data_IF_993605135499
#
_entry.id   IF_993605135499
#
_cell.length_a   1.000
_cell.length_b   1.000
_cell.length_c   1.000
_cell.angle_alpha   90.00
_cell.angle_beta   90.00
_cell.angle_gamma   90.00
#
_symmetry.space_group_name_H-M   'P 1'
#
loop_
_entity.id
_entity.type
_entity.pdbx_description
1 polymer ?
#
# COMPACT_ATOMS: atom_id res chain seq x y z
N UNK A 1 -27.10 68.11 12.25
CA UNK A 1 -26.13 68.48 11.41
C UNK A 1 -25.03 67.55 11.50
N UNK A 2 -24.67 66.77 11.00
CA UNK A 2 -23.54 65.75 10.64
C UNK A 2 -24.40 64.32 11.59
N UNK A 3 -24.21 63.33 10.83
CA UNK A 3 -24.39 61.92 11.18
C UNK A 3 -22.65 61.38 11.10
N UNK A 4 -21.89 61.01 12.24
CA UNK A 4 -20.57 59.78 11.36
C UNK A 4 -20.86 58.83 12.01
N UNK A 5 -21.29 57.96 11.48
CA UNK A 5 -21.80 55.87 11.15
C UNK A 5 -20.13 55.60 11.52
N UNK A 6 -19.33 55.06 12.66
CA UNK A 6 -18.45 54.32 12.66
C UNK A 6 -18.93 52.69 12.30
N UNK A 7 -18.65 52.32 11.03
CA UNK A 7 -18.71 51.25 10.67
C UNK A 7 -17.17 50.55 10.90
N UNK A 8 -17.48 49.37 12.28
CA UNK A 8 -16.90 48.45 12.42
C UNK A 8 -17.01 47.07 11.88
N UNK A 9 -15.92 46.91 10.53
CA UNK A 9 -16.24 45.99 9.53
C UNK A 9 -15.40 44.96 10.19
N UNK A 10 -15.91 44.32 11.04
CA UNK A 10 -15.38 42.86 11.67
C UNK A 10 -14.82 41.89 10.57
N UNK A 11 -13.60 42.02 9.90
CA UNK A 11 -13.28 40.75 9.36
C UNK A 11 -13.22 39.56 9.51
N UNK A 12 -14.50 38.73 9.51
CA UNK A 12 -14.01 37.07 10.08
C UNK A 12 -13.79 36.12 8.77
N UNK A 13 -12.18 36.29 9.40
CA UNK A 13 -11.13 35.28 8.32
C UNK A 13 -11.84 34.14 8.94
N UNK A 14 -12.71 33.98 8.34
CA UNK A 14 -12.84 32.09 8.30
C UNK A 14 -11.80 31.55 7.51
N UNK A 15 -10.63 30.59 8.36
CA UNK A 15 -9.76 30.05 7.96
C UNK A 15 -10.61 28.94 7.32
N UNK A 16 -10.80 28.62 6.00
CA UNK A 16 -10.98 27.33 5.45
C UNK A 16 -9.92 26.33 5.83
N UNK A 17 -10.61 25.47 6.89
CA UNK A 17 -10.01 24.30 7.68
C UNK A 17 -9.78 23.70 6.01
N UNK A 18 -8.91 23.39 5.63
CA UNK A 18 -8.46 22.51 4.39
C UNK A 18 -9.06 20.70 5.43
N UNK A 19 -10.00 20.81 5.26
CA UNK A 19 -10.68 19.02 5.56
C UNK A 19 -9.97 18.29 4.14
N UNK A 20 -9.10 17.52 4.98
CA UNK A 20 -8.55 16.49 4.01
C UNK A 20 -9.70 15.35 3.90
N UNK A 21 -10.25 15.21 2.05
CA UNK A 21 -10.76 14.60 2.00
C UNK A 21 -10.47 12.71 1.56
N UNK A 22 -11.09 11.70 2.35
CA UNK A 22 -10.98 10.77 2.34
C UNK A 22 -12.07 10.71 1.45
N UNK A 23 -11.64 9.68 0.47
CA UNK A 23 -12.17 9.26 -0.79
C UNK A 23 -12.24 7.71 -0.41
N UNK A 24 -13.20 6.96 -0.57
CA UNK A 24 -13.90 5.48 -0.60
C UNK A 24 -14.04 4.98 -2.19
N UNK A 25 -13.71 3.90 -2.61
CA UNK A 25 -13.98 3.16 -3.69
C UNK A 25 -14.25 1.89 -3.67
N UNK A 26 -15.37 1.50 -4.17
CA UNK A 26 -15.00 -0.31 -3.99
C UNK A 26 -15.51 -0.61 -5.50
N UNK A 27 -14.35 -1.74 -6.15
CA UNK A 27 -14.13 -2.51 -7.25
C UNK A 27 -14.76 -4.10 -7.00
N UNK A 28 -15.11 -4.38 -7.93
CA UNK A 28 -15.21 -5.86 -7.76
C UNK A 28 -14.24 -6.64 -8.42
N UNK A 29 -13.45 -7.23 -8.13
CA UNK A 29 -12.16 -8.42 -8.30
C UNK A 29 -12.65 -9.31 -8.90
N UNK A 30 -13.72 -9.45 -9.79
CA UNK A 30 -13.84 -10.97 -10.66
C UNK A 30 -12.71 -11.60 -11.58
N UNK A 31 -12.87 -13.10 -11.55
CA UNK A 31 -11.54 -13.50 -12.15
C UNK A 31 -12.66 -14.19 -13.85
N UNK A 32 -13.08 -15.33 -13.49
CA UNK A 32 -13.96 -16.10 -14.67
C UNK A 32 -15.34 -16.66 -13.72
N UNK A 33 -16.32 -16.78 -13.89
CA UNK A 33 -17.42 -17.21 -13.22
C UNK A 33 -16.86 -18.76 -13.01
N UNK A 34 -16.05 -19.56 -13.71
CA UNK A 34 -15.69 -20.90 -13.26
C UNK A 34 -14.87 -21.08 -12.24
N UNK A 35 -14.19 -19.76 -12.29
CA UNK A 35 -12.65 -20.00 -11.43
C UNK A 35 -13.17 -18.93 -10.15
N UNK A 36 -14.57 -18.14 -9.99
CA UNK A 36 -14.74 -17.36 -8.76
C UNK A 36 -15.78 -18.55 -7.53
N UNK A 37 -16.30 -19.45 -8.49
CA UNK A 37 -17.12 -20.49 -8.12
C UNK A 37 -16.76 -21.40 -7.44
N UNK A 38 -15.44 -21.79 -8.38
CA UNK A 38 -14.88 -23.48 -8.12
C UNK A 38 -14.51 -23.96 -6.36
N UNK A 39 -14.92 -24.89 -6.27
CA UNK A 39 -14.44 -25.27 -4.68
C UNK A 39 -12.90 -25.34 -4.89
N UNK A 40 -12.24 -25.57 -3.47
CA UNK A 40 -11.01 -26.41 -3.41
C UNK A 40 -10.81 -27.48 -4.03
N UNK A 41 -9.68 -27.77 -4.60
CA UNK A 41 -9.27 -29.15 -5.02
C UNK A 41 -8.21 -29.66 -4.56
N UNK A 42 -8.33 -31.09 -4.35
CA UNK A 42 -7.64 -32.07 -3.54
C UNK A 42 -6.41 -32.09 -3.88
N UNK A 43 -5.99 -31.80 -5.48
CA UNK A 43 -4.98 -31.51 -6.35
C UNK A 43 -3.95 -30.17 -5.19
N UNK A 44 -4.49 -29.49 -4.30
CA UNK A 44 -3.82 -28.31 -3.97
C UNK A 44 -3.83 -28.39 -2.33
N UNK A 45 -3.32 -29.11 -2.21
CA UNK A 45 -2.44 -28.90 0.20
C UNK A 45 -2.99 -27.90 0.38
N UNK A 46 -3.92 -28.17 1.53
CA UNK A 46 -4.27 -26.90 2.65
C UNK A 46 -2.96 -26.12 2.40
N UNK A 47 -2.11 -26.31 2.90
CA UNK A 47 -0.62 -25.64 3.57
C UNK A 47 0.85 -26.35 1.84
N UNK A 48 1.38 -25.14 1.92
CA UNK A 48 3.08 -25.99 1.45
C UNK A 48 4.14 -25.48 1.74
N UNK A 49 5.07 -25.88 1.28
CA UNK A 49 6.31 -24.88 1.76
C UNK A 49 6.76 -24.46 0.83
N UNK A 50 7.49 -23.53 0.69
CA UNK A 50 8.77 -22.43 -0.44
C UNK A 50 9.79 -22.63 0.66
N UNK A 51 10.63 -23.47 0.19
CA UNK A 51 11.76 -23.18 1.29
C UNK A 51 12.99 -22.28 -0.34
N UNK A 52 13.42 -21.86 0.42
CA UNK A 52 14.33 -20.46 -0.14
C UNK A 52 15.35 -20.14 1.22
N UNK A 53 16.88 -19.31 0.34
CA UNK A 53 18.19 -19.00 0.91
C UNK A 53 17.67 -17.21 0.61
N UNK A 54 18.10 -16.07 1.77
CA UNK A 54 18.22 -15.12 1.38
C UNK A 54 19.43 -15.15 0.62
N UNK A 55 20.06 -14.85 -0.50
CA UNK A 55 21.37 -14.45 -1.19
C UNK A 55 22.16 -13.24 -0.95
N UNK A 56 20.62 -12.18 -0.82
CA UNK A 56 21.29 -10.52 -0.70
C UNK A 56 20.13 -10.08 0.35
N UNK A 57 21.06 -9.05 0.59
CA UNK A 57 20.02 -8.10 1.59
C UNK A 57 20.16 -6.56 0.33
N UNK A 58 18.97 -5.85 0.42
CA UNK A 58 19.12 -4.71 -0.60
C UNK A 58 18.63 -3.67 0.06
N UNK A 59 18.65 -2.73 0.34
CA UNK A 59 18.16 -1.69 1.23
C UNK A 59 17.85 -0.12 0.31
N UNK A 60 16.91 0.09 0.07
CA UNK A 60 16.02 1.01 -0.55
C UNK A 60 15.85 2.64 0.41
N UNK A 61 16.51 3.52 0.71
CA UNK A 61 16.27 4.84 0.75
C UNK A 61 15.52 5.71 0.39
N UNK A 62 14.34 5.93 0.38
CA UNK A 62 13.38 7.10 -0.26
C UNK A 62 13.83 8.29 0.21
N UNK A 63 13.43 9.79 -1.10
CA UNK A 63 13.73 11.08 -0.79
C UNK A 63 12.46 11.63 -0.27
N UNK A 64 12.08 12.81 -0.22
CA UNK A 64 11.06 13.69 -0.41
C UNK A 64 10.13 13.53 -1.75
N UNK A 65 9.05 13.84 -1.88
CA UNK A 65 8.16 13.31 -2.44
C UNK A 65 8.51 12.04 -3.73
N UNK A 66 8.98 11.14 -3.06
CA UNK A 66 8.81 9.60 -4.06
C UNK A 66 8.12 8.90 -3.61
N UNK A 67 7.30 8.20 -4.88
CA UNK A 67 6.20 8.07 -4.66
C UNK A 67 6.63 6.18 -4.31
N UNK A 68 6.25 5.77 -3.41
CA UNK A 68 6.98 4.43 -2.48
C UNK A 68 6.56 3.27 -3.49
N UNK A 69 5.70 3.17 -4.12
CA UNK A 69 5.04 1.78 -4.71
C UNK A 69 6.18 2.44 -6.07
N UNK A 70 6.16 2.70 -6.84
CA UNK A 70 7.18 3.25 -8.15
C UNK A 70 8.29 3.40 -7.44
N UNK A 71 8.57 3.80 -6.79
CA UNK A 71 10.46 3.63 -6.16
C UNK A 71 10.71 2.25 -5.81
N UNK A 72 9.95 1.47 -5.08
CA UNK A 72 10.01 0.34 -4.78
C UNK A 72 10.18 -0.46 -5.89
N UNK A 73 9.23 -0.57 -6.83
CA UNK A 73 8.97 -1.26 -8.31
C UNK A 73 10.48 -1.09 -9.36
N UNK A 74 10.50 0.35 -9.63
CA UNK A 74 11.84 0.81 -10.52
C UNK A 74 13.14 0.20 -9.48
N UNK A 75 13.30 -0.20 -8.23
CA UNK A 75 14.38 -0.36 -7.53
C UNK A 75 14.43 -2.07 -7.68
N UNK A 76 13.12 -3.07 -7.63
CA UNK A 76 13.34 -4.31 -8.73
C UNK A 76 13.13 -4.56 -9.74
N UNK A 77 12.94 -3.33 -10.61
CA UNK A 77 13.98 -4.05 -11.84
C UNK A 77 14.88 -3.19 -11.92
N UNK A 78 15.48 -2.41 -11.53
CA UNK A 78 16.59 -1.59 -11.93
C UNK A 78 18.30 -3.21 -11.11
N UNK A 79 17.81 -3.84 -10.02
CA UNK A 79 18.35 -4.50 -9.64
C UNK A 79 18.20 -6.16 -9.78
N UNK A 80 17.11 -6.21 -10.80
CA UNK A 80 17.00 -7.38 -11.41
C UNK A 80 16.28 -8.43 -10.40
N UNK A 81 15.40 -7.70 -9.05
CA UNK A 81 15.01 -8.58 -7.94
C UNK A 81 13.85 -9.36 -8.57
N UNK A 82 14.06 -10.90 -9.03
CA UNK A 82 13.04 -11.99 -9.05
C UNK A 82 11.97 -12.79 -8.22
N UNK A 83 12.86 -12.81 -7.19
CA UNK A 83 11.78 -13.18 -5.56
C UNK A 83 12.27 -12.46 -4.69
N UNK A 84 11.45 -11.85 -3.86
CA UNK A 84 12.12 -11.54 -2.27
C UNK A 84 11.42 -11.71 -1.21
N UNK A 85 11.62 -10.85 -0.19
CA UNK A 85 10.51 -11.18 1.09
C UNK A 85 10.98 -9.85 1.45
N UNK A 86 9.89 -8.93 2.10
CA UNK A 86 10.25 -7.79 2.34
C UNK A 86 10.44 -7.65 4.18
N UNK A 87 11.96 -7.50 4.35
CA UNK A 87 12.12 -7.25 6.01
C UNK A 87 12.14 -6.47 6.72
N UNK A 88 11.98 -4.98 6.44
CA UNK A 88 11.03 -4.36 6.92
C UNK A 88 10.95 -3.20 6.09
N UNK A 89 10.17 -2.05 6.82
CA UNK A 89 9.45 -0.95 6.36
C UNK A 89 9.52 0.16 6.85
N UNK A 90 9.96 1.51 6.98
CA UNK A 90 9.73 2.43 8.09
C UNK A 90 9.58 3.41 7.21
N UNK A 91 9.04 4.98 8.05
CA UNK A 91 9.45 6.27 7.48
C UNK A 91 7.87 7.23 7.60
N UNK A 92 8.06 8.08 6.74
CA UNK A 92 6.24 8.98 6.31
C UNK A 92 6.35 9.41 5.54
N UNK A 93 4.91 9.48 5.20
CA UNK A 93 3.87 9.74 3.72
C UNK A 93 3.21 11.23 3.81
N UNK A 94 3.13 11.71 2.96
CA UNK A 94 2.15 13.27 3.03
C UNK A 94 1.13 12.94 3.24
N UNK A 95 0.20 11.98 2.78
CA UNK A 95 -0.91 11.34 2.25
C UNK A 95 -0.96 9.98 1.79
N UNK A 96 -1.79 9.18 1.68
CA UNK A 96 -1.86 7.65 1.46
C UNK A 96 -3.36 7.11 0.60
N UNK A 97 -2.69 6.33 -0.06
CA UNK A 97 -3.39 5.62 -1.11
C UNK A 97 -3.46 3.70 -0.97
N UNK A 98 -4.34 3.19 -0.28
CA UNK A 98 -4.22 2.10 -0.16
C UNK A 98 -5.47 1.08 -0.79
N UNK A 99 -5.50 0.17 -0.77
CA UNK A 99 -6.80 -1.00 -0.63
C UNK A 99 -7.06 -1.94 0.67
N UNK A 100 -8.45 -2.47 1.13
CA UNK A 100 -8.38 -3.90 1.77
C UNK A 100 -9.58 -4.65 0.52
N UNK A 101 -9.85 -5.66 1.10
CA UNK A 101 -10.42 -6.91 0.73
C UNK A 101 -11.86 -6.45 1.56
N UNK A 102 -12.96 -6.40 0.66
CA UNK A 102 -14.75 -5.60 1.62
C UNK A 102 -15.47 -6.59 1.66
N UNK A 103 -15.14 -7.82 1.46
CA UNK A 103 -16.22 -8.47 1.34
C UNK A 103 -15.57 -10.45 2.04
N UNK A 104 -16.72 -11.35 1.66
CA UNK A 104 -16.36 -12.42 2.16
C UNK A 104 -16.18 -13.53 1.13
N UNK A 105 -17.03 -13.32 0.08
CA UNK A 105 -17.17 -14.33 -0.78
C UNK A 105 -16.70 -13.78 -2.16
N UNK A 106 -16.39 -15.07 -3.43
CA UNK A 106 -16.37 -14.55 -4.91
C UNK A 106 -17.25 -13.93 -5.45
N UNK A 107 -17.20 -12.67 -6.50
CA UNK A 107 -15.67 -12.32 -6.61
C UNK A 107 -15.66 -11.31 -5.52
N UNK A 108 -14.26 -11.53 -5.14
CA UNK A 108 -13.75 -10.68 -4.23
C UNK A 108 -13.55 -9.26 -4.56
N UNK A 109 -13.90 -8.01 -3.34
CA UNK A 109 -14.01 -6.46 -4.12
C UNK A 109 -13.09 -6.03 -2.97
N UNK A 110 -12.76 -4.97 -3.38
CA UNK A 110 -11.56 -4.33 -3.08
C UNK A 110 -12.18 -2.70 -2.80
N UNK A 111 -11.88 -2.19 -1.73
CA UNK A 111 -12.15 -0.73 -1.09
C UNK A 111 -11.10 -0.17 -1.07
N UNK A 112 -10.88 0.99 -2.00
CA UNK A 112 -9.07 1.73 -1.97
C UNK A 112 -9.73 2.93 -1.42
N UNK A 113 -8.80 3.28 -0.51
CA UNK A 113 -9.14 4.77 0.56
C UNK A 113 -8.18 5.12 0.08
N UNK A 114 -8.14 6.75 0.12
CA UNK A 114 -7.50 7.59 -1.02
C UNK A 114 -7.88 8.58 0.33
N UNK A 115 -6.30 9.25 1.30
CA UNK A 115 -6.36 10.39 1.31
C UNK A 115 -5.47 11.30 0.69
N UNK A 116 -5.99 12.71 0.33
CA UNK A 116 -5.37 13.93 -0.45
C UNK A 116 -3.80 14.42 0.32
N UNK A 117 -4.41 14.62 1.63
CA UNK A 117 -3.50 15.47 2.73
C UNK A 117 -2.63 15.02 3.89
N UNK A 118 -3.68 13.94 4.70
CA UNK A 118 -2.89 13.25 6.14
C UNK A 118 -1.45 13.27 5.88
N UNK A 119 -0.39 13.66 6.85
CA UNK A 119 0.60 12.91 6.83
C UNK A 119 0.29 11.47 7.96
N UNK A 120 1.07 10.53 7.79
CA UNK A 120 0.68 9.54 8.11
C UNK A 120 2.67 9.02 8.35
N UNK A 121 2.99 7.69 9.74
CA UNK A 121 4.14 7.46 9.47
C UNK A 121 3.57 5.94 9.30
N UNK A 122 4.86 5.34 8.52
CA UNK A 122 4.83 4.39 8.33
C UNK A 122 5.47 3.29 9.23
N UNK A 123 4.85 2.60 9.75
CA UNK A 123 4.98 1.41 11.22
C UNK A 123 5.64 0.24 10.84
N UNK A 124 5.18 -0.17 9.56
CA UNK A 124 5.78 -1.41 8.78
C UNK A 124 5.26 -1.63 7.64
N UNK A 125 5.64 -2.21 6.60
CA UNK A 125 6.01 -2.48 5.31
C UNK A 125 5.84 -4.16 5.50
N UNK A 126 4.78 -4.94 4.60
CA UNK A 126 5.32 -6.09 4.22
C UNK A 126 4.96 -7.07 3.15
N UNK A 127 5.78 -7.87 2.71
CA UNK A 127 4.85 -8.33 1.53
C UNK A 127 5.94 -8.89 1.01
N UNK A 128 5.67 -9.00 -0.51
CA UNK A 128 6.61 -10.36 -1.45
C UNK A 128 7.17 -9.36 -2.59
N UNK A 129 7.79 -9.72 -3.36
CA UNK A 129 7.94 -9.65 -4.84
C UNK A 129 8.19 -10.60 -5.15
N UNK A 130 7.02 -11.00 -6.19
CA UNK A 130 7.13 -12.81 -7.18
C UNK A 130 6.90 -12.33 -8.41
N UNK A 131 8.43 -13.31 -9.07
CA UNK A 131 8.43 -12.95 -10.42
C UNK A 131 8.48 -11.46 -10.79
N UNK A 132 9.39 -10.54 -10.41
CA UNK A 132 9.71 -9.54 -10.09
C UNK A 132 8.62 -8.31 -9.91
N UNK A 133 7.24 -8.84 -9.57
CA UNK A 133 5.76 -7.92 -9.39
C UNK A 133 6.11 -7.54 -8.00
N UNK A 134 6.00 -6.34 -7.25
CA UNK A 134 5.34 -6.13 -5.88
C UNK A 134 4.23 -6.64 -5.69
N UNK A 135 4.24 -6.77 -4.25
CA UNK A 135 2.75 -7.32 -3.26
C UNK A 135 3.12 -7.25 -2.40
N UNK A 136 2.81 -5.87 -1.80
CA UNK A 136 3.47 -5.46 -0.39
C UNK A 136 2.41 -4.54 0.26
N UNK A 137 2.16 -4.90 1.47
CA UNK A 137 1.26 -3.96 2.16
C UNK A 137 1.80 -3.36 3.26
N UNK A 138 1.30 -2.35 3.76
CA UNK A 138 1.84 -1.48 4.79
C UNK A 138 0.51 -0.86 5.90
N UNK A 139 1.36 -0.51 7.05
CA UNK A 139 0.45 -0.12 8.17
C UNK A 139 1.29 1.47 8.38
N UNK A 140 0.13 1.92 9.06
CA UNK A 140 0.58 3.91 8.79
C UNK A 140 -0.31 4.07 10.00
N UNK A 141 0.29 5.22 10.61
CA UNK A 141 -0.33 5.79 12.03
C UNK A 141 -0.58 6.99 11.93
N UNK A 142 -1.27 8.18 13.03
CA UNK A 142 -1.31 8.97 13.08
C UNK A 142 -1.23 9.23 14.83
N UNK A 143 -0.37 8.58 15.30
CA UNK A 143 -0.24 8.86 17.53
C UNK A 143 -1.58 8.64 17.87
N UNK A 144 -2.45 8.55 17.09
CA UNK A 144 -4.25 7.88 17.70
C UNK A 144 -4.70 6.78 17.32
N UNK A 145 -4.02 6.05 15.81
CA UNK A 145 -4.53 5.09 15.85
C UNK A 145 -3.69 4.82 14.37
N UNK A 146 -3.95 3.14 14.23
CA UNK A 146 -3.02 2.49 12.89
C UNK A 146 -4.40 1.78 12.03
N UNK A 147 -3.95 2.05 11.00
CA UNK A 147 -4.48 0.99 9.88
C UNK A 147 -3.75 1.03 8.18
N UNK A 148 -4.05 0.57 7.45
CA UNK A 148 -3.18 -0.20 6.54
C UNK A 148 -3.60 -0.63 5.49
N UNK A 149 -3.48 -1.60 4.32
CA UNK A 149 -3.84 -2.00 3.29
C UNK A 149 -2.83 -2.35 2.02
N UNK A 150 -3.01 -3.10 1.07
CA UNK A 150 -2.40 -3.05 0.33
C UNK A 150 -1.67 -2.00 -0.41
N UNK A 151 -0.65 -1.82 -0.84
CA UNK A 151 0.15 -0.22 -0.99
C UNK A 151 -0.69 0.28 -2.33
N UNK A 152 -0.56 1.35 -3.05
CA UNK A 152 -1.20 1.73 -4.41
C UNK A 152 -0.61 2.72 -4.77
N UNK A 153 -0.40 2.97 -6.14
CA UNK A 153 0.05 4.72 -6.75
C UNK A 153 -0.20 5.85 -5.85
N UNK A 154 0.36 6.91 -5.37
CA UNK A 154 0.12 7.94 -4.77
C UNK A 154 0.43 7.99 -3.21
N UNK A 155 1.73 7.68 -2.68
CA UNK A 155 2.09 7.43 -1.19
C UNK A 155 3.41 8.18 -1.53
N UNK A 156 3.16 9.46 -1.81
CA UNK A 156 4.56 10.36 -1.90
C UNK A 156 5.50 10.40 0.17
N UNK A 157 6.36 9.75 -0.43
CA UNK A 157 7.22 10.12 1.04
C UNK A 157 7.51 11.47 1.90
N UNK A 158 7.42 11.21 2.67
CA UNK A 158 7.60 12.98 3.44
C UNK A 158 9.19 13.01 3.87
N UNK A 159 9.35 12.72 5.26
CA UNK A 159 10.72 12.85 5.65
C UNK A 159 11.80 11.57 4.74
N UNK A 160 11.11 10.63 5.06
CA UNK A 160 12.14 9.55 4.47
C UNK A 160 11.45 8.13 4.40
N UNK A 161 11.25 7.28 3.33
CA UNK A 161 11.17 6.14 3.89
C UNK A 161 12.17 5.00 3.73
N UNK A 162 12.25 4.16 4.48
CA UNK A 162 13.45 2.81 4.28
C UNK A 162 12.85 1.42 4.16
N UNK A 163 13.01 0.62 2.91
CA UNK A 163 12.70 -0.58 2.44
C UNK A 163 13.63 -1.05 2.78
N UNK A 164 13.73 -3.09 3.06
CA UNK A 164 14.64 -3.76 3.29
C UNK A 164 14.16 -5.19 2.37
N UNK A 165 15.03 -5.17 1.52
CA UNK A 165 14.22 -6.35 0.53
C UNK A 165 15.48 -7.77 0.77
N UNK A 166 14.92 -8.93 1.43
CA UNK A 166 15.74 -9.85 1.61
C UNK A 166 15.47 -10.79 0.08
N UNK A 167 16.55 -10.72 -0.78
CA UNK A 167 16.21 -11.51 -1.84
C UNK A 167 16.62 -13.03 -2.09
N UNK A 168 15.56 -13.17 -2.84
CA UNK A 168 15.51 -15.28 -2.57
C UNK A 168 16.38 -15.65 -3.65
N UNK A 169 16.96 -16.87 -3.36
CA UNK A 169 17.63 -17.87 -4.49
C UNK A 169 16.95 -18.18 -5.31
N UNK A 170 17.13 -18.18 -7.04
CA UNK A 170 16.27 -18.85 -7.90
C UNK A 170 15.35 -20.07 -7.57
N UNK A 171 15.73 -21.35 -6.27
CA UNK A 171 15.01 -22.02 -6.31
C UNK A 171 13.48 -21.95 -5.48
N UNK A 172 13.49 -20.40 -4.90
CA UNK A 172 12.37 -20.19 -4.08
C UNK A 172 11.46 -20.02 -4.99
N UNK A 173 10.33 -20.99 -5.39
CA UNK A 173 9.15 -20.48 -6.54
C UNK A 173 8.40 -19.96 -5.71
N UNK A 174 8.11 -18.83 -5.76
CA UNK A 174 6.86 -17.97 -5.20
C UNK A 174 5.57 -17.73 -5.96
N UNK A 175 5.39 -18.33 -7.44
CA UNK A 175 4.90 -18.03 -8.93
C UNK A 175 3.44 -18.23 -8.45
N UNK A 176 2.69 -19.16 -7.51
CA UNK A 176 1.46 -19.11 -7.19
C UNK A 176 1.56 -18.79 -5.67
N UNK A 177 2.05 -18.05 -4.99
CA UNK A 177 1.94 -17.81 -3.46
C UNK A 177 0.45 -16.01 -3.41
N UNK A 178 0.50 -15.76 -4.10
CA UNK A 178 -0.54 -14.65 -4.05
C UNK A 178 -1.92 -14.54 -5.60
N UNK A 179 -1.40 -16.56 -5.78
CA UNK A 179 -2.71 -16.63 -6.73
C UNK A 179 -3.88 -17.32 -6.25
N UNK A 180 -5.02 -16.46 -5.85
CA UNK A 180 -6.46 -16.73 -5.05
C UNK A 180 -6.88 -17.68 -5.99
N UNK A 181 -6.61 -18.18 -7.46
CA UNK A 181 -7.61 -18.85 -8.14
C UNK A 181 -6.30 -20.85 -8.18
N UNK A 182 -5.79 -20.77 -7.59
CA UNK A 182 -4.60 -21.76 -6.90
C UNK A 182 -5.27 -22.18 -5.82
N UNK A 183 -6.82 -23.29 -5.79
CA UNK A 183 -7.33 -23.34 -4.49
C UNK A 183 -8.02 -25.18 -4.70
#
# INVERSE_FOLDING_TARGET
MRLLLALLIAFAAAGAEVTTQITKSEVTRATTPHDDAKPNSVEVPDVYAVEGRIERVVVLRFKYQTDLLGGIEKMVKEKGIRNAVFLSGVGSVRNYHVHAVSNRDFPSKNVFIRDSGTPADIISVNGYVVNGKVHAHMTLADGEKAWGGHIEPGNPVFTFAIITLGVLDPGADLSRVDDKTYR
#
